data_IF_170596955820
#
_entry.id   IF_170596955820
#
_cell.length_a   1.000
_cell.length_b   1.000
_cell.length_c   1.000
_cell.angle_alpha   90.00
_cell.angle_beta   90.00
_cell.angle_gamma   90.00
#
_symmetry.space_group_name_H-M   'P 1'
#
loop_
_entity.id
_entity.type
_entity.pdbx_description
1 polymer ?
#
# COMPACT_ATOMS: atom_id res chain seq x y z
N UNK A 1 -2.25 10.11 -0.72
CA UNK A 1 -2.07 9.29 -2.36
C UNK A 1 -3.80 9.64 -2.91
N UNK A 2 -3.98 10.43 -3.36
CA UNK A 2 -5.46 10.58 -3.94
C UNK A 2 -5.88 10.42 -5.17
N UNK A 3 -6.92 9.06 -4.41
CA UNK A 3 -7.59 8.30 -5.38
C UNK A 3 -6.32 6.88 -5.32
N UNK A 4 -5.36 6.57 -4.51
CA UNK A 4 -4.62 5.33 -4.58
C UNK A 4 -4.84 4.93 -3.34
N UNK A 5 -4.93 5.85 -2.37
CA UNK A 5 -4.70 5.50 -0.75
C UNK A 5 -5.75 4.35 -0.47
N UNK A 6 -5.71 3.80 0.11
CA UNK A 6 -6.81 2.28 0.88
C UNK A 6 -7.25 1.16 -0.24
N UNK A 7 -6.44 1.31 -1.57
CA UNK A 7 -6.67 0.68 -2.54
C UNK A 7 -5.10 -1.27 -2.53
N UNK A 8 -5.81 -1.84 -2.61
CA UNK A 8 -4.82 -3.23 -2.40
C UNK A 8 -3.46 -3.05 -3.62
N UNK A 9 -2.77 -3.40 -2.34
CA UNK A 9 -1.10 -3.56 -3.49
C UNK A 9 -0.73 -5.49 -3.85
N UNK A 10 -1.05 -5.56 -5.12
CA UNK A 10 -0.88 -6.99 -5.16
C UNK A 10 0.52 -7.02 -6.15
N UNK A 11 1.03 -7.96 -5.81
CA UNK A 11 1.90 -8.81 -6.56
C UNK A 11 1.58 -9.53 -8.08
N UNK A 12 2.65 -10.08 -8.60
CA UNK A 12 2.27 -10.07 -10.30
C UNK A 12 1.68 -11.73 -10.23
N UNK A 13 1.34 -12.57 -9.17
CA UNK A 13 0.90 -13.52 -8.77
C UNK A 13 -0.91 -13.35 -8.73
N UNK A 14 -1.30 -12.02 -8.19
CA UNK A 14 -2.31 -11.47 -7.66
C UNK A 14 -2.66 -11.17 -6.66
N UNK A 15 -1.48 -12.04 -5.66
CA UNK A 15 -2.22 -11.77 -4.17
C UNK A 15 -1.61 -10.14 -3.60
N UNK A 16 -2.80 -10.27 -2.67
CA UNK A 16 -2.75 -8.79 -2.46
C UNK A 16 -1.68 -8.76 -0.73
N UNK A 17 -0.90 -8.10 -1.15
CA UNK A 17 0.73 -8.07 -0.17
C UNK A 17 0.73 -6.87 0.68
N UNK A 18 -0.41 -5.48 0.44
CA UNK A 18 -0.51 -4.68 1.64
C UNK A 18 -1.81 -3.23 1.15
N UNK A 19 -1.52 -2.36 2.08
CA UNK A 19 -2.64 -1.26 1.45
C UNK A 19 -2.44 -0.28 1.57
N UNK A 20 -2.76 0.40 0.28
CA UNK A 20 -1.53 1.65 -0.39
C UNK A 20 -1.71 2.76 0.67
N UNK A 21 -0.88 3.34 1.42
CA UNK A 21 -1.19 4.39 2.61
C UNK A 21 -0.55 5.90 1.81
N UNK A 22 0.53 5.30 1.60
CA UNK A 22 1.25 7.22 1.14
C UNK A 22 1.74 6.66 -0.47
N UNK A 23 2.25 7.89 -0.94
CA UNK A 23 3.36 8.09 -1.78
C UNK A 23 4.49 9.57 -1.50
N UNK A 24 5.39 9.21 -1.73
CA UNK A 24 6.69 10.22 -1.42
C UNK A 24 6.95 10.64 -3.00
N UNK A 25 6.95 11.83 -3.28
CA UNK A 25 7.23 12.08 -4.29
C UNK A 25 8.37 13.36 -4.14
N UNK A 26 9.30 12.90 -4.68
CA UNK A 26 11.51 13.71 -4.42
C UNK A 26 11.27 15.17 -5.37
N UNK A 27 10.00 15.14 -6.44
CA UNK A 27 10.56 16.44 -6.81
C UNK A 27 8.81 16.68 -6.88
N UNK A 28 9.30 18.32 -7.63
CA UNK A 28 7.55 18.63 -7.87
C UNK A 28 6.52 18.06 -9.14
N UNK A 29 7.17 17.45 -9.68
CA UNK A 29 6.70 16.67 -10.84
C UNK A 29 4.74 16.72 -10.06
N UNK A 30 3.99 16.75 -11.23
CA UNK A 30 2.62 16.04 -10.81
C UNK A 30 2.69 14.87 -10.97
N UNK A 31 3.31 14.24 -11.64
CA UNK A 31 3.42 12.57 -11.91
C UNK A 31 4.26 11.80 -10.56
N UNK A 32 3.44 10.69 -10.28
CA UNK A 32 4.56 9.69 -9.29
C UNK A 32 5.58 8.96 -10.47
N UNK A 33 7.04 9.51 -9.50
CA UNK A 33 8.20 9.20 -9.95
C UNK A 33 8.78 8.58 -9.02
N UNK A 34 8.39 8.36 -7.81
CA UNK A 34 8.99 8.09 -6.57
C UNK A 34 8.61 7.01 -5.68
N UNK A 35 8.69 6.99 -3.98
CA UNK A 35 8.47 6.04 -2.95
C UNK A 35 7.11 5.86 -2.71
N UNK A 36 6.46 4.68 -2.85
CA UNK A 36 5.37 4.48 -2.65
C UNK A 36 5.59 3.57 -1.31
N UNK A 37 4.35 3.68 -0.01
CA UNK A 37 4.22 2.89 0.81
C UNK A 37 3.10 2.26 1.35
N UNK A 38 3.40 1.16 1.88
CA UNK A 38 2.17 0.19 2.42
C UNK A 38 1.78 -0.46 3.54
N UNK A 39 0.95 -0.64 4.26
CA UNK A 39 0.71 -1.03 5.13
C UNK A 39 0.76 -2.78 4.72
N UNK A 40 1.44 -3.04 5.31
CA UNK A 40 1.56 -5.23 5.01
C UNK A 40 0.05 -5.91 5.48
N UNK A 41 0.03 -6.61 4.80
CA UNK A 41 -1.31 -7.58 4.76
C UNK A 41 -1.54 -7.81 6.29
N UNK A 42 -0.63 -8.81 6.65
CA UNK A 42 -0.87 -9.01 7.85
C UNK A 42 -1.03 -7.95 9.42
N UNK A 43 0.10 -7.06 9.07
CA UNK A 43 -0.26 -6.11 10.28
C UNK A 43 -1.95 -5.58 9.83
N UNK A 44 -1.98 -5.20 8.54
CA UNK A 44 -3.82 -4.73 8.81
C UNK A 44 -4.87 -6.15 9.05
N UNK A 45 -4.64 -7.26 8.39
CA UNK A 45 -5.02 -8.56 9.64
C UNK A 45 -4.98 -8.88 11.25
N UNK A 46 -3.95 -8.52 12.05
CA UNK A 46 -3.99 -7.95 13.18
C UNK A 46 -4.60 -6.79 13.34
N UNK A 47 -4.82 -5.89 13.25
CA UNK A 47 -5.75 -4.90 13.19
C UNK A 47 -6.58 -4.84 13.11
N UNK A 48 -7.83 -5.89 12.29
CA UNK A 48 -8.66 -6.44 12.25
C UNK A 48 -9.35 -7.62 13.01
N UNK A 49 -8.44 -8.83 14.04
CA UNK A 49 -8.34 -9.24 15.05
C UNK A 49 -7.87 -10.55 14.24
N UNK A 50 -7.71 -10.53 12.83
CA UNK A 50 -7.52 -11.59 12.47
C UNK A 50 -5.61 -12.63 12.69
N UNK A 51 -5.85 -13.32 13.73
CA UNK A 51 -4.73 -13.89 13.72
C UNK A 51 -3.83 -14.24 12.37
N UNK A 52 -1.78 -13.89 12.88
CA UNK A 52 -0.87 -13.95 12.33
C UNK A 52 -0.72 -15.79 12.13
N UNK A 53 -0.62 -16.51 10.66
CA UNK A 53 -0.83 -17.64 10.49
C UNK A 53 0.50 -18.31 10.78
#
# INVERSE_FOLDING_TARGET
NPGNSGGPLVNMAGEVVGIVTAILNPTRARTFIGIGFATTIESAGVAVGIPPF
#
